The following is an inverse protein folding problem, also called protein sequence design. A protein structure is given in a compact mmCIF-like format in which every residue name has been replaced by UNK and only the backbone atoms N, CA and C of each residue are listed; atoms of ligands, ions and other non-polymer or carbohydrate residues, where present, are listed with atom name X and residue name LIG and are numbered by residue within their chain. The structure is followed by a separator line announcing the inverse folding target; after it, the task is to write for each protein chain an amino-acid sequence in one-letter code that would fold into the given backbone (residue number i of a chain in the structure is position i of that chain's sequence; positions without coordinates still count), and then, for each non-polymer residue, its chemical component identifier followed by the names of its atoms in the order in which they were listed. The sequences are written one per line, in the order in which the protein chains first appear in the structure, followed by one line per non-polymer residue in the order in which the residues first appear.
data_IF_725670057620
#
_entry.id   IF_725670057620
#
_cell.length_a   1.000
_cell.length_b   1.000
_cell.length_c   1.000
_cell.angle_alpha   90.00
_cell.angle_beta   90.00
_cell.angle_gamma   90.00
#
_symmetry.space_group_name_H-M   'P 1'
#
loop_
_entity.id
_entity.type
_entity.pdbx_description
1 polymer ?
#
# COMPACT_ATOMS: atom_id res chain seq x y z
N UNK A 1 -21.13 -44.35 -36.36
CA UNK A 1 -19.70 -43.49 -36.28
C UNK A 1 -20.32 -41.92 -36.42
N UNK A 2 -20.62 -41.65 -35.32
CA UNK A 2 -20.54 -39.94 -35.33
C UNK A 2 -19.84 -39.27 -33.63
N UNK A 3 -19.00 -38.29 -33.91
CA UNK A 3 -17.84 -38.72 -32.61
C UNK A 3 -18.74 -36.78 -32.49
N UNK A 4 -19.21 -36.78 -31.08
CA UNK A 4 -19.78 -35.82 -30.93
C UNK A 4 -18.58 -34.81 -30.23
N UNK A 5 -17.74 -33.85 -30.84
CA UNK A 5 -17.01 -32.85 -30.33
C UNK A 5 -17.59 -32.17 -29.33
N UNK A 6 -17.18 -32.42 -28.17
CA UNK A 6 -17.65 -31.76 -26.63
C UNK A 6 -16.44 -30.37 -26.74
N UNK A 7 -16.95 -28.96 -26.95
CA UNK A 7 -16.38 -27.99 -26.90
C UNK A 7 -15.71 -27.84 -25.61
N UNK A 8 -14.70 -27.32 -25.59
CA UNK A 8 -13.61 -27.03 -24.32
C UNK A 8 -14.34 -26.20 -23.17
N UNK A 9 -14.70 -26.31 -22.02
CA UNK A 9 -14.40 -25.34 -21.34
C UNK A 9 -13.91 -24.25 -21.30
N UNK A 10 -14.31 -23.46 -22.02
CA UNK A 10 -13.68 -21.96 -21.91
C UNK A 10 -13.16 -21.54 -19.96
N UNK A 11 -12.51 -22.22 -19.47
CA UNK A 11 -11.55 -21.48 -18.17
C UNK A 11 -12.23 -19.63 -18.35
N UNK A 12 -12.73 -19.46 -17.88
CA UNK A 12 -12.84 -17.89 -17.49
C UNK A 12 -12.00 -17.27 -16.75
N UNK A 13 -10.81 -16.49 -17.48
CA UNK A 13 -10.06 -15.44 -16.75
C UNK A 13 -10.13 -14.97 -15.72
N UNK A 14 -10.15 -15.02 -14.62
CA UNK A 14 -10.55 -14.41 -13.18
C UNK A 14 -10.28 -12.71 -13.79
N UNK A 15 -12.23 -12.52 -13.82
CA UNK A 15 -12.35 -11.05 -13.85
C UNK A 15 -11.56 -9.84 -13.40
N UNK A 16 -10.42 -9.38 -13.32
CA UNK A 16 -9.90 -8.09 -12.91
C UNK A 16 -11.25 -7.65 -12.26
N UNK A 17 -11.20 -7.16 -10.51
CA UNK A 17 -12.23 -6.60 -10.05
C UNK A 17 -12.26 -5.07 -10.52
N UNK A 18 -12.99 -4.81 -10.78
CA UNK A 18 -13.41 -3.59 -11.31
C UNK A 18 -12.76 -2.34 -10.59
N UNK A 19 -12.30 -1.21 -10.72
CA UNK A 19 -11.53 -0.21 -9.69
C UNK A 19 -12.58 0.50 -9.21
N UNK A 20 -12.42 -0.01 -7.82
CA UNK A 20 -13.35 0.42 -6.54
C UNK A 20 -13.33 2.56 -7.22
N UNK A 21 -14.38 2.82 -7.13
CA UNK A 21 -14.40 4.17 -7.12
C UNK A 21 -15.00 4.87 -5.67
N UNK A 22 -13.99 6.09 -5.81
CA UNK A 22 -14.19 7.11 -4.87
C UNK A 22 -15.46 6.86 -4.12
N UNK A 23 -16.95 7.30 -5.00
CA UNK A 23 -17.91 7.14 -4.28
C UNK A 23 -18.20 5.82 -3.45
N UNK A 24 -17.82 4.67 -3.98
CA UNK A 24 -17.75 3.24 -3.35
C UNK A 24 -17.37 3.22 -2.14
N UNK A 25 -15.80 4.27 -2.03
CA UNK A 25 -15.08 4.40 -0.91
C UNK A 25 -15.92 4.69 0.36
N UNK A 26 -16.67 6.75 -0.21
CA UNK A 26 -17.64 6.87 0.79
C UNK A 26 -18.42 6.17 1.08
N UNK A 27 -19.06 5.61 0.45
CA UNK A 27 -20.28 4.39 0.96
C UNK A 27 -20.10 3.03 1.60
N UNK A 28 -18.69 2.53 1.16
CA UNK A 28 -18.31 1.42 2.38
C UNK A 28 -18.06 2.31 3.82
N UNK A 29 -17.55 3.27 3.65
CA UNK A 29 -16.94 3.70 5.09
C UNK A 29 -18.36 4.35 5.69
N UNK A 30 -19.29 4.50 5.20
CA UNK A 30 -21.02 5.37 5.60
C UNK A 30 -21.46 3.75 6.40
N UNK A 31 -21.22 2.78 6.00
CA UNK A 31 -22.32 1.16 6.48
C UNK A 31 -20.41 0.99 7.84
N UNK A 32 -19.97 1.46 8.20
CA UNK A 32 -19.08 0.79 8.99
C UNK A 32 -19.67 1.68 10.32
N UNK A 33 -19.91 0.87 11.42
CA UNK A 33 -20.13 1.50 12.68
C UNK A 33 -20.24 2.42 13.38
N UNK A 34 -20.70 3.21 14.14
CA UNK A 34 -20.49 4.62 13.82
C UNK A 34 -18.88 5.26 15.20
N UNK A 35 -18.19 3.95 15.82
CA UNK A 35 -17.07 3.70 16.33
C UNK A 35 -15.74 4.03 15.60
N UNK A 36 -16.28 2.52 14.28
CA UNK A 36 -15.12 2.30 13.56
C UNK A 36 -15.03 3.48 12.48
N UNK A 37 -16.20 3.69 12.11
CA UNK A 37 -15.87 4.97 11.03
C UNK A 37 -15.23 6.24 11.72
N UNK A 38 -14.84 6.34 12.80
CA UNK A 38 -14.33 7.69 13.53
C UNK A 38 -13.05 7.54 13.73
N UNK A 39 -12.91 6.29 14.57
CA UNK A 39 -11.33 6.19 14.75
C UNK A 39 -10.88 5.28 13.72
N UNK A 40 -11.08 4.31 12.98
CA UNK A 40 -10.23 3.30 12.41
C UNK A 40 -10.75 2.79 11.25
N UNK A 41 -11.64 3.49 10.44
CA UNK A 41 -12.00 3.41 9.17
C UNK A 41 -11.36 2.92 8.36
N UNK A 42 -9.89 3.63 8.05
CA UNK A 42 -8.91 3.77 6.99
C UNK A 42 -8.15 2.55 7.22
N UNK A 43 -7.76 2.19 8.57
CA UNK A 43 -7.33 0.71 8.60
C UNK A 43 -7.95 0.14 8.00
N UNK A 44 -8.94 -0.31 8.39
CA UNK A 44 -10.03 -1.51 8.13
C UNK A 44 -10.67 -1.40 6.48
N UNK A 45 -10.54 -0.12 5.94
CA UNK A 45 -10.75 -0.09 4.60
C UNK A 45 -9.31 -0.37 3.64
N UNK A 46 -8.05 0.08 4.02
CA UNK A 46 -6.84 -0.39 3.39
C UNK A 46 -6.99 -1.93 3.97
N UNK A 47 -6.90 -2.55 4.97
CA UNK A 47 -6.99 -3.89 5.13
C UNK A 47 -8.06 -4.82 4.32
N UNK A 48 -8.97 -4.13 3.96
CA UNK A 48 -10.20 -5.09 2.99
C UNK A 48 -9.49 -4.69 1.14
N UNK A 49 -9.61 -3.59 1.33
CA UNK A 49 -8.89 -3.34 -0.41
C UNK A 49 -7.73 -4.43 -0.48
N UNK A 50 -6.93 -4.30 0.42
CA UNK A 50 -5.15 -5.51 0.08
C UNK A 50 -5.89 -6.99 -0.03
N UNK A 51 -7.20 -7.24 1.06
CA UNK A 51 -7.02 -8.78 1.01
C UNK A 51 -7.66 -9.13 -0.70
N UNK A 52 -8.69 -8.21 -0.80
CA UNK A 52 -9.91 -8.27 -2.15
C UNK A 52 -8.66 -8.08 -3.39
N UNK A 53 -7.42 -7.73 -3.22
CA UNK A 53 -6.59 -7.52 -3.84
C UNK A 53 -7.14 -6.10 -5.20
N UNK A 54 -7.42 -5.71 -4.36
CA UNK A 54 -7.95 -4.07 -5.34
C UNK A 54 -6.84 -3.10 -5.17
N UNK A 55 -6.68 -2.79 -7.01
CA UNK A 55 -5.89 -2.09 -7.68
C UNK A 55 -4.94 -1.13 -6.74
N UNK A 56 -3.89 -0.37 -7.08
CA UNK A 56 -3.27 1.11 -6.50
C UNK A 56 -3.92 2.19 -6.82
N UNK A 57 -4.89 2.35 -7.20
CA UNK A 57 -6.03 3.41 -7.39
C UNK A 57 -7.00 3.49 -6.39
N UNK A 58 -7.02 2.15 -5.75
CA UNK A 58 -8.22 2.18 -4.94
C UNK A 58 -7.82 2.92 -3.34
N UNK A 59 -6.31 2.54 -3.16
CA UNK A 59 -5.33 2.93 -1.86
C UNK A 59 -4.33 4.68 -2.26
N UNK A 60 -4.93 5.14 -3.44
CA UNK A 60 -4.48 6.21 -3.99
C UNK A 60 -6.00 7.10 -3.94
N UNK A 61 -7.68 6.97 -3.70
CA UNK A 61 -8.69 7.31 -3.53
C UNK A 61 -8.52 7.58 -1.77
N UNK A 62 -8.11 6.43 -1.56
CA UNK A 62 -8.54 6.31 0.34
C UNK A 62 -7.33 7.30 0.88
N UNK A 63 -5.50 7.18 0.44
CA UNK A 63 -5.42 8.48 0.80
C UNK A 63 -5.88 10.01 0.85
N UNK A 64 -6.39 10.21 -0.76
CA UNK A 64 -7.09 11.61 -0.54
C UNK A 64 -8.44 11.69 -0.06
N UNK A 65 -9.05 10.66 0.12
CA UNK A 65 -10.20 10.39 0.77
C UNK A 65 -10.32 10.87 2.83
N UNK A 66 -8.88 10.40 2.84
CA UNK A 66 -7.85 11.04 4.64
C UNK A 66 -8.18 12.03 4.51
N UNK A 67 -7.21 12.34 3.69
CA UNK A 67 -6.38 13.71 3.61
C UNK A 67 -7.85 14.97 3.88
N UNK A 68 -8.49 14.58 2.30
CA UNK A 68 -9.48 15.56 2.52
C UNK A 68 -10.86 15.68 3.94
N UNK A 69 -10.92 14.72 4.49
CA UNK A 69 -11.64 14.33 5.70
C UNK A 69 -10.98 14.82 7.10
N UNK A 70 -9.24 15.10 7.37
CA UNK A 70 -8.44 15.47 8.39
C UNK A 70 -8.23 17.23 7.79
N UNK A 71 -8.40 17.98 6.67
CA UNK A 71 -8.11 19.35 6.53
C UNK A 71 -9.54 20.15 6.68
N UNK A 72 -9.05 21.22 6.85
CA UNK A 72 -10.11 21.99 7.23
C UNK A 72 -9.43 23.35 6.61
N UNK A 73 -10.55 24.40 5.42
CA UNK A 73 -10.12 25.79 5.20
C UNK A 73 -8.88 26.32 6.15
N UNK A 74 -8.65 26.23 7.34
CA UNK A 74 -7.60 26.66 8.70
C UNK A 74 -6.91 26.09 8.89
N UNK A 75 -6.37 24.54 8.36
CA UNK A 75 -5.29 23.96 8.52
C UNK A 75 -4.05 24.63 7.45
N UNK A 76 -3.19 24.70 8.80
CA UNK A 76 -1.90 24.98 8.41
C UNK A 76 -1.24 24.47 7.30
N UNK A 77 0.30 25.11 6.74
CA UNK A 77 1.36 23.92 5.48
C UNK A 77 1.88 22.64 6.68
N UNK A 78 2.07 23.15 7.75
CA UNK A 78 2.67 22.20 8.56
C UNK A 78 2.30 21.22 9.08
N UNK A 79 0.76 21.63 9.66
CA UNK A 79 -0.39 20.45 10.04
C UNK A 79 -0.83 19.47 9.26
N UNK A 80 -0.84 19.90 7.63
CA UNK A 80 -1.09 19.47 6.31
C UNK A 80 -0.16 18.05 6.09
N UNK A 81 1.26 18.53 6.07
CA UNK A 81 2.33 17.80 6.08
C UNK A 81 2.08 16.79 7.28
N UNK A 82 1.71 16.88 8.79
CA UNK A 82 1.97 16.05 9.73
C UNK A 82 0.83 15.26 9.14
N UNK A 83 -0.38 15.44 8.83
CA UNK A 83 -1.58 14.64 8.41
C UNK A 83 -1.47 13.63 7.53
N UNK A 84 -0.42 14.35 6.30
CA UNK A 84 -0.27 13.49 5.83
C UNK A 84 0.63 12.52 5.84
N UNK A 85 1.81 12.79 6.58
CA UNK A 85 2.79 12.03 6.90
C UNK A 85 2.27 10.78 7.98
N UNK A 86 1.07 11.20 8.77
CA UNK A 86 0.43 10.26 9.54
C UNK A 86 -0.68 9.56 8.79
N UNK A 87 -1.32 9.80 7.86
CA UNK A 87 -1.84 8.64 6.79
C UNK A 87 -1.22 7.43 5.86
N UNK A 88 0.32 8.28 5.48
CA UNK A 88 0.75 7.27 4.88
C UNK A 88 1.53 6.29 5.55
N UNK A 89 1.70 6.69 6.72
CA UNK A 89 2.45 5.77 7.88
C UNK A 89 1.30 5.02 8.08
N UNK A 90 -0.18 5.12 8.42
CA UNK A 90 -1.05 3.79 8.74
C UNK A 90 -1.34 3.21 7.26
N UNK A 91 -1.00 3.85 6.28
CA UNK A 91 -1.86 2.37 4.79
C UNK A 91 -0.04 1.96 4.82
N UNK A 92 0.74 2.05 4.68
CA UNK A 92 1.86 1.88 4.36
C UNK A 92 2.12 0.49 5.10
N UNK A 93 1.87 0.69 6.85
CA UNK A 93 2.00 -0.31 7.82
C UNK A 93 1.52 -1.53 7.18
N UNK A 94 -0.11 -1.29 7.01
CA UNK A 94 -1.18 -1.99 6.60
C UNK A 94 -1.05 -2.78 5.94
N UNK A 95 0.00 -1.96 4.45
CA UNK A 95 0.38 -2.61 3.37
C UNK A 95 1.09 -3.61 3.24
N UNK A 96 2.43 -3.47 4.61
CA UNK A 96 2.86 -4.17 4.68
C UNK A 96 2.91 -5.59 5.35
N UNK A 97 2.16 -5.33 6.58
CA UNK A 97 1.66 -6.44 7.28
C UNK A 97 0.46 -7.22 6.07
N UNK A 98 -0.08 -6.50 5.52
CA UNK A 98 -0.93 -7.67 4.27
C UNK A 98 0.19 -8.28 3.32
N UNK A 99 1.38 -7.97 3.13
CA UNK A 99 2.43 -8.55 2.38
C UNK A 99 2.26 -10.02 2.95
N UNK A 100 2.79 -9.92 4.18
CA UNK A 100 2.97 -11.23 5.03
C UNK A 100 1.90 -11.95 4.83
N UNK A 101 0.73 -11.86 5.37
CA UNK A 101 -0.75 -12.28 5.46
C UNK A 101 -1.22 -12.48 3.53
N UNK A 102 -1.35 -11.81 2.69
CA UNK A 102 -1.76 -12.33 1.46
C UNK A 102 -1.16 -12.34 0.14
N UNK A 103 0.15 -12.00 0.52
CA UNK A 103 1.20 -12.00 -0.40
C UNK A 103 1.91 -10.42 -0.99
N UNK A 104 3.16 -10.85 -1.06
CA UNK A 104 3.80 -9.51 -1.84
C UNK A 104 3.41 -9.17 -2.68
N UNK A 105 2.72 -9.47 -3.98
CA UNK A 105 3.17 -9.20 -5.63
C UNK A 105 1.77 -7.69 -4.94
N UNK A 106 0.77 -8.24 -4.59
CA UNK A 106 -0.17 -7.09 -4.88
C UNK A 106 -0.43 -6.36 -3.49
N UNK A 107 0.37 -6.51 -2.62
CA UNK A 107 0.60 -5.28 -1.22
C UNK A 107 1.39 -4.69 -1.62
N UNK A 108 2.51 -4.84 -1.64
CA UNK A 108 3.79 -3.77 -2.37
C UNK A 108 3.41 -3.51 -3.56
N UNK A 109 2.96 -3.89 -4.52
CA UNK A 109 2.97 -3.28 -5.32
C UNK A 109 2.16 -1.97 -5.80
N UNK A 110 0.97 -1.86 -5.03
CA UNK A 110 0.01 -1.01 -4.54
C UNK A 110 0.47 0.53 -3.95
N UNK A 111 2.31 0.19 -3.58
CA UNK A 111 2.86 1.47 -2.35
C UNK A 111 3.57 2.26 -3.64
N UNK A 112 3.97 1.77 -4.36
CA UNK A 112 4.16 2.65 -5.90
C UNK A 112 3.83 3.43 -6.46
N UNK A 113 2.65 3.04 -6.77
CA UNK A 113 1.81 3.93 -7.36
C UNK A 113 0.94 5.11 -5.90
N UNK A 114 1.24 4.78 -5.19
CA UNK A 114 0.44 5.94 -3.83
C UNK A 114 1.91 6.70 -3.38
N UNK A 115 3.13 6.57 -3.23
CA UNK A 115 4.21 7.07 -3.54
C UNK A 115 4.58 8.14 -4.79
N UNK A 116 4.36 7.70 -6.01
CA UNK A 116 4.25 8.30 -7.25
C UNK A 116 3.40 9.64 -7.25
N UNK A 117 2.11 9.25 -6.75
CA UNK A 117 1.00 10.18 -6.66
C UNK A 117 1.48 11.09 -5.70
N UNK A 118 1.66 10.65 -4.28
CA UNK A 118 2.08 12.12 -3.58
C UNK A 118 3.85 13.03 -3.62
N UNK A 119 4.44 12.56 -4.44
CA UNK A 119 5.06 13.07 -4.80
C UNK A 119 4.97 13.76 -6.25
N UNK A 120 3.72 13.57 -6.81
CA UNK A 120 3.53 14.75 -8.23
C UNK A 120 2.89 15.64 -7.55
N UNK A 121 1.47 15.49 -6.26
CA UNK A 121 0.80 16.26 -6.11
C UNK A 121 1.02 16.86 -5.11
N UNK A 122 2.17 17.05 -4.18
CA UNK A 122 2.35 17.45 -2.91
C UNK A 122 3.75 17.53 -2.57
N UNK A 123 4.50 19.03 -1.44
CA UNK A 123 5.25 19.37 -1.43
C UNK A 123 6.21 18.31 -1.02
N UNK A 124 7.35 18.05 -0.63
CA UNK A 124 8.78 17.03 -0.36
C UNK A 124 8.56 17.19 1.10
N UNK A 125 7.95 18.02 2.14
CA UNK A 125 7.05 18.25 3.43
C UNK A 125 6.80 17.00 3.75
N UNK A 126 5.47 16.40 2.84
CA UNK A 126 4.60 15.47 3.42
C UNK A 126 5.06 14.45 2.95
N UNK A 127 6.10 13.83 2.36
CA UNK A 127 6.21 12.84 2.12
C UNK A 127 7.28 12.39 3.77
N UNK A 128 7.10 11.12 4.06
CA UNK A 128 7.61 10.18 5.15
C UNK A 128 9.30 10.28 4.81
N UNK A 129 9.34 10.95 5.73
CA UNK A 129 11.84 10.29 6.05
C UNK A 129 11.98 9.21 6.97
N UNK A 130 13.56 8.87 7.19
CA UNK A 130 13.98 8.11 8.11
C UNK A 130 13.25 7.97 9.17
N UNK A 131 13.29 9.40 9.91
CA UNK A 131 13.02 9.89 11.38
C UNK A 131 11.54 10.34 11.72
N UNK A 132 10.50 9.35 10.59
CA UNK A 132 9.36 9.31 10.76
C UNK A 132 9.08 7.54 11.30
N UNK A 133 10.07 6.78 11.04
CA UNK A 133 10.17 5.61 11.88
C UNK A 133 10.70 5.01 12.91
N UNK A 134 10.02 5.40 14.23
CA UNK A 134 10.74 4.54 15.25
C UNK A 134 11.14 3.19 14.98
N UNK A 135 12.26 2.97 15.21
CA UNK A 135 13.41 1.42 15.67
C UNK A 135 13.22 1.25 16.73
N UNK A 136 11.52 0.20 16.87
CA UNK A 136 12.34 -0.29 18.14
C UNK A 136 13.25 -1.32 18.22
N UNK A 137 14.48 -1.27 19.11
CA UNK A 137 15.92 -2.33 19.40
C UNK A 137 15.29 -3.70 20.03
N UNK A 138 14.25 -4.39 19.35
CA UNK A 138 13.59 -5.15 19.64
C UNK A 138 14.62 -6.56 18.95
N UNK A 139 15.59 -6.29 17.98
CA UNK A 139 16.34 -7.18 17.66
C UNK A 139 17.32 -7.43 18.23
N UNK A 140 18.06 -9.40 18.76
CA UNK A 140 18.77 -9.50 19.39
C UNK A 140 20.31 -9.78 17.95
N UNK A 141 20.23 -9.23 17.42
CA UNK A 141 20.91 -8.73 16.44
C UNK A 141 20.76 -7.93 15.37
N UNK A 142 22.14 -7.25 14.63
CA UNK A 142 21.61 -5.28 13.90
C UNK A 142 21.00 -6.26 12.85
N UNK A 143 20.06 -5.53 12.15
CA UNK A 143 19.39 -5.73 10.64
C UNK A 143 20.26 -5.47 9.81
N UNK A 144 21.46 -4.84 9.58
CA UNK A 144 22.45 -5.44 8.94
C UNK A 144 22.46 -7.11 8.35
N UNK A 145 22.08 -8.12 9.61
CA UNK A 145 22.22 -9.52 9.14
C UNK A 145 21.60 -10.03 8.21
N UNK A 146 19.95 -9.25 8.51
CA UNK A 146 18.70 -9.76 7.71
C UNK A 146 18.75 -9.26 6.05
N UNK A 147 19.86 -8.46 5.60
CA UNK A 147 19.57 -7.71 4.30
C UNK A 147 19.68 -8.82 3.27
N UNK A 148 20.92 -9.91 3.93
CA UNK A 148 21.23 -10.63 2.16
C UNK A 148 19.99 -11.81 2.29
N UNK A 149 19.48 -12.63 3.46
CA UNK A 149 18.15 -13.53 3.04
C UNK A 149 17.02 -12.48 1.84
N UNK A 150 16.91 -11.14 3.00
CA UNK A 150 16.14 -10.62 2.32
C UNK A 150 16.33 -10.75 0.62
N UNK A 151 16.94 -9.84 0.46
CA UNK A 151 17.75 -9.72 -1.10
C UNK A 151 17.31 -11.00 -1.94
N UNK A 152 17.59 -11.93 -1.00
CA UNK A 152 17.63 -13.35 -1.94
C UNK A 152 15.99 -13.78 -2.27
N UNK A 153 14.96 -13.49 -0.91
CA UNK A 153 13.96 -13.92 -1.17
C UNK A 153 12.67 -12.75 -1.83
N UNK A 154 13.45 -11.63 -2.20
CA UNK A 154 12.53 -10.43 -2.97
C UNK A 154 12.98 -10.45 -4.36
N UNK A 155 14.42 -11.21 -4.60
CA UNK A 155 15.17 -11.92 -5.85
C UNK A 155 14.23 -13.22 -6.67
N UNK A 156 13.69 -13.63 -5.82
CA UNK A 156 12.86 -14.82 -6.28
C UNK A 156 11.08 -14.31 -6.52
N UNK A 157 11.09 -13.30 -6.05
CA UNK A 157 9.79 -13.04 -6.50
C UNK A 157 9.83 -12.04 -7.99
N UNK A 158 10.54 -11.00 -7.17
CA UNK A 158 10.69 -10.02 -8.51
C UNK A 158 11.89 -10.34 -9.62
N UNK A 159 12.56 -11.22 -9.69
CA UNK A 159 13.24 -11.79 -10.49
C UNK A 159 13.97 -10.32 -11.40
N UNK A 160 13.99 -10.32 -12.32
CA UNK A 160 14.78 -9.19 -13.41
C UNK A 160 14.37 -7.97 -12.79
N UNK A 161 13.71 -7.73 -12.05
CA UNK A 161 12.56 -6.21 -12.00
C UNK A 161 13.47 -6.20 -10.57
N UNK A 162 14.31 -6.87 -10.16
CA UNK A 162 14.80 -6.37 -8.02
C UNK A 162 15.07 -5.08 -9.06
N UNK A 163 16.62 -5.31 -9.30
CA UNK A 163 17.38 -4.52 -9.26
C UNK A 163 17.42 -2.96 -10.08
N UNK A 164 16.21 -2.72 -10.65
CA UNK A 164 15.58 -1.46 -11.05
C UNK A 164 14.62 -0.70 -10.31
N UNK A 165 14.11 -2.03 -9.40
CA UNK A 165 13.31 -1.51 -8.23
C UNK A 165 13.84 -1.16 -7.22
N UNK A 166 14.94 -1.51 -6.76
CA UNK A 166 15.68 -1.04 -5.63
C UNK A 166 16.75 0.12 -6.01
N UNK A 167 17.30 0.21 -7.72
CA UNK A 167 17.95 1.22 -7.66
C UNK A 167 17.21 2.96 -8.38
N UNK A 168 15.97 2.39 -9.08
CA UNK A 168 15.18 3.61 -8.89
C UNK A 168 14.24 3.72 -8.50
N UNK A 169 13.07 2.95 -8.20
CA UNK A 169 11.89 3.08 -7.14
C UNK A 169 12.24 3.41 -5.68
N UNK A 170 13.19 2.75 -4.93
CA UNK A 170 13.67 2.31 -3.52
C UNK A 170 15.10 3.41 -3.17
N UNK A 171 15.33 4.41 -4.05
CA UNK A 171 17.04 4.41 -4.13
C UNK A 171 17.05 5.58 -2.53
N UNK A 172 16.34 6.63 -1.93
CA UNK A 172 16.33 7.50 -1.27
C UNK A 172 15.14 7.65 -0.23
N UNK A 173 13.91 7.39 -0.19
CA UNK A 173 12.79 7.94 0.42
C UNK A 173 11.87 6.84 0.73
N UNK A 174 12.60 5.78 0.76
CA UNK A 174 12.13 4.15 0.79
C UNK A 174 12.93 3.45 1.56
N UNK A 175 13.52 4.33 2.98
CA UNK A 175 13.94 3.42 4.03
C UNK A 175 13.56 2.69 4.67
N UNK A 176 11.78 2.91 4.73
CA UNK A 176 10.79 2.36 5.54
C UNK A 176 10.70 0.73 5.00
N UNK A 177 10.47 0.93 3.05
CA UNK A 177 10.33 -0.27 2.08
C UNK A 177 11.34 -1.45 2.12
N UNK A 178 12.77 -0.63 2.66
CA UNK A 178 13.71 -1.20 2.44
C UNK A 178 14.02 -2.12 3.49
N UNK A 179 13.54 -1.53 4.56
CA UNK A 179 13.61 -2.33 6.36
C UNK A 179 12.42 -3.18 6.64
N UNK A 180 11.19 -2.99 5.59
CA UNK A 180 10.20 -4.06 5.52
C UNK A 180 10.68 -5.46 4.46
N UNK A 181 11.77 -4.63 3.58
CA UNK A 181 11.84 -6.46 2.89
C UNK A 181 13.33 -6.52 3.19
N UNK A 182 13.91 -6.08 4.03
CA UNK A 182 15.24 -6.13 4.14
C UNK A 182 15.36 -6.52 5.89
#
# INVERSE_FOLDING_TARGET
MNDTFKSPTTLSEPMIPADITLEEIKWFRNQLSPAVRQSCWLLVLTSVFVSCHHGPESIIHLYNLALSKSTSSTTTEAELASISRSIQRQIQEVLVKASVIFGIPQSLDTIFPLLTHIRTNSPPTHLLSATDFSRSSLLQSPISSLTTPAHETLRKIYKHNLDDILSNKMSNNMQDLKFLTL
#
